data_IF_956379596967
#
_entry.id   IF_956379596967
#
_cell.length_a   1.000
_cell.length_b   1.000
_cell.length_c   1.000
_cell.angle_alpha   90.00
_cell.angle_beta   90.00
_cell.angle_gamma   90.00
#
_symmetry.space_group_name_H-M   'P 1'
#
loop_
_entity.id
_entity.type
_entity.pdbx_description
1 polymer ?
#
# COMPACT_ATOMS: atom_id res chain seq x y z
N UNK A 1 -19.89 -2.47 4.25
CA UNK A 1 -18.58 -3.07 4.02
C UNK A 1 -19.05 -4.68 3.74
N UNK A 2 -18.55 -5.17 2.76
CA UNK A 2 -18.78 -6.25 2.43
C UNK A 2 -17.60 -7.48 3.39
N UNK A 3 -18.30 -8.74 3.60
CA UNK A 3 -17.71 -9.80 3.94
C UNK A 3 -16.47 -10.03 3.93
N UNK A 4 -15.48 -10.00 5.13
CA UNK A 4 -13.97 -10.69 4.78
C UNK A 4 -13.64 -12.09 4.29
N UNK A 5 -12.25 -12.20 3.65
CA UNK A 5 -11.96 -13.75 3.50
C UNK A 5 -12.48 -14.23 4.69
N UNK A 6 -12.04 -13.95 6.17
CA UNK A 6 -12.23 -15.18 6.96
C UNK A 6 -13.59 -15.56 7.50
N UNK A 7 -14.62 -14.34 7.40
CA UNK A 7 -16.19 -14.43 7.54
C UNK A 7 -16.39 -14.96 6.65
N UNK A 8 -15.74 -15.37 5.76
CA UNK A 8 -16.26 -16.54 4.61
C UNK A 8 -15.88 -18.19 5.38
N UNK A 9 -14.96 -18.11 5.93
CA UNK A 9 -14.09 -19.79 6.49
C UNK A 9 -12.95 -19.63 5.78
N UNK A 10 -12.22 -18.75 4.55
CA UNK A 10 -11.28 -19.14 3.70
C UNK A 10 -10.39 -17.86 5.20
N UNK A 11 -9.12 -19.34 4.94
CA UNK A 11 -8.10 -18.53 6.24
C UNK A 11 -6.81 -19.36 5.31
N UNK A 12 -6.06 -18.05 5.62
CA UNK A 12 -4.88 -18.05 4.32
C UNK A 12 -3.26 -17.88 5.50
N UNK A 13 -2.68 -18.59 5.54
CA UNK A 13 -1.19 -18.53 6.40
C UNK A 13 -1.65 -19.56 7.63
N UNK A 14 -0.63 -19.21 8.85
CA UNK A 14 -0.81 -20.23 9.50
C UNK A 14 -0.71 -19.73 10.98
N UNK A 15 -0.10 -18.51 10.59
CA UNK A 15 -0.35 -17.23 12.19
C UNK A 15 -1.92 -17.09 12.35
N UNK A 16 -2.36 -16.46 13.78
CA UNK A 16 -3.59 -15.98 13.91
C UNK A 16 -3.64 -14.45 13.06
N UNK A 17 -4.55 -14.09 13.43
CA UNK A 17 -4.66 -12.74 12.98
C UNK A 17 -4.63 -11.91 14.21
N UNK A 18 -3.97 -10.18 14.17
CA UNK A 18 -4.08 -9.24 14.98
C UNK A 18 -5.53 -9.23 15.61
N UNK A 19 -5.94 -7.69 16.23
CA UNK A 19 -7.39 -7.81 16.86
C UNK A 19 -7.87 -7.26 15.62
N UNK A 20 -7.32 -6.23 14.65
CA UNK A 20 -8.25 -5.89 13.47
C UNK A 20 -8.19 -6.53 12.08
N UNK A 21 -7.46 -7.79 12.37
CA UNK A 21 -6.85 -8.35 11.13
C UNK A 21 -6.30 -7.64 9.70
N UNK A 22 -5.39 -6.95 10.45
CA UNK A 22 -5.27 -5.62 9.15
C UNK A 22 -4.09 -5.36 9.34
N UNK A 23 -3.17 -4.58 8.55
CA UNK A 23 -1.89 -3.95 8.45
C UNK A 23 -1.53 -3.16 10.03
N UNK A 24 -2.61 -2.14 10.14
CA UNK A 24 -2.58 -1.54 11.46
C UNK A 24 -2.53 -2.34 13.06
N UNK A 25 -2.43 -3.42 12.83
CA UNK A 25 -2.13 -3.91 13.70
C UNK A 25 -0.50 -4.28 14.02
N UNK A 26 -0.20 -3.74 13.47
CA UNK A 26 1.60 -3.27 13.75
C UNK A 26 1.24 -1.80 14.58
N UNK A 27 2.01 -1.65 15.29
CA UNK A 27 1.95 -0.09 16.26
C UNK A 27 2.85 0.71 15.42
N UNK A 28 1.96 2.07 15.37
CA UNK A 28 2.47 2.75 14.77
C UNK A 28 2.41 3.52 12.84
N UNK A 29 1.95 1.66 12.18
CA UNK A 29 1.41 2.06 10.87
C UNK A 29 0.45 2.60 10.51
N UNK A 30 0.16 3.60 9.88
CA UNK A 30 -0.88 4.53 9.64
C UNK A 30 -1.84 3.62 7.92
N UNK A 31 -3.11 3.73 7.77
CA UNK A 31 -3.47 3.76 6.55
C UNK A 31 -4.49 4.60 5.80
N UNK A 32 -4.33 5.64 4.71
CA UNK A 32 -5.60 6.18 4.39
C UNK A 32 -5.84 5.96 2.89
N UNK A 33 -7.25 6.29 3.00
CA UNK A 33 -7.54 5.85 1.74
C UNK A 33 -8.33 6.85 1.01
N UNK A 34 -8.52 6.88 -0.35
CA UNK A 34 -8.90 8.00 -1.14
C UNK A 34 -9.44 7.16 -2.16
N UNK A 35 -10.80 7.21 -2.54
CA UNK A 35 -11.86 6.85 -3.53
C UNK A 35 -12.47 7.59 -4.30
N UNK A 36 -12.31 7.53 -5.33
CA UNK A 36 -13.33 8.12 -6.29
C UNK A 36 -14.39 7.33 -7.54
N UNK A 37 -15.34 8.02 -7.02
CA UNK A 37 -16.78 7.24 -7.69
C UNK A 37 -17.55 7.96 -8.44
N UNK A 38 -17.53 7.96 -9.95
CA UNK A 38 -18.44 8.99 -10.52
C UNK A 38 -18.87 8.57 -11.86
N UNK A 39 -19.76 9.04 -12.36
CA UNK A 39 -20.62 8.80 -13.67
C UNK A 39 -20.01 10.03 -14.44
N UNK A 40 -20.12 10.99 -14.15
CA UNK A 40 -20.00 12.15 -15.57
C UNK A 40 -18.82 12.77 -14.76
N UNK A 41 -18.10 13.71 -15.74
CA UNK A 41 -18.25 13.65 -17.22
C UNK A 41 -18.11 12.70 -17.35
N UNK A 42 -16.84 11.66 -16.79
CA UNK A 42 -16.14 10.71 -17.28
C UNK A 42 -16.65 9.24 -16.15
N UNK A 43 -17.03 8.33 -16.70
CA UNK A 43 -16.93 7.01 -15.90
C UNK A 43 -15.15 7.06 -15.02
N UNK A 44 -15.57 6.80 -13.51
CA UNK A 44 -14.23 7.16 -12.71
C UNK A 44 -14.65 5.92 -11.24
N UNK A 45 -13.59 4.90 -11.49
CA UNK A 45 -13.81 3.93 -10.34
C UNK A 45 -12.22 3.43 -9.93
N UNK A 46 -12.01 4.29 -8.84
CA UNK A 46 -10.42 4.38 -9.03
C UNK A 46 -10.13 4.80 -8.16
N UNK A 47 -9.04 4.80 -6.56
CA UNK A 47 -8.63 5.47 -5.88
C UNK A 47 -6.97 5.08 -5.26
N UNK A 48 -6.89 5.79 -4.49
CA UNK A 48 -5.36 5.50 -3.99
C UNK A 48 -5.33 4.73 -2.51
N UNK A 49 -4.66 4.20 -2.03
CA UNK A 49 -4.20 4.03 -0.41
C UNK A 49 -2.70 4.53 -0.30
N UNK A 50 -2.92 4.65 0.78
CA UNK A 50 -1.14 5.28 1.03
C UNK A 50 -0.94 4.55 2.70
N UNK A 51 0.01 3.89 3.08
CA UNK A 51 0.61 3.34 4.10
C UNK A 51 1.49 3.94 4.57
N UNK A 52 1.36 4.33 5.67
CA UNK A 52 2.28 5.11 6.39
C UNK A 52 3.33 4.20 7.30
N UNK A 53 4.91 3.54 7.05
CA UNK A 53 4.92 2.94 8.07
C UNK A 53 5.58 3.02 9.51
N UNK A 54 5.12 3.96 10.22
CA UNK A 54 5.87 4.59 11.34
C UNK A 54 4.96 5.61 11.77
N UNK A 55 5.02 6.12 12.96
CA UNK A 55 4.72 7.76 12.99
C UNK A 55 5.61 8.78 12.65
N UNK A 56 6.80 8.45 12.39
CA UNK A 56 8.25 9.49 12.29
C UNK A 56 7.53 9.78 10.54
N UNK A 57 9.12 10.71 9.96
CA UNK A 57 9.29 11.09 8.60
C UNK A 57 9.75 10.04 7.79
N UNK A 58 9.25 8.82 7.16
CA UNK A 58 9.69 7.85 6.62
C UNK A 58 10.92 8.32 5.72
N UNK A 59 10.75 9.61 5.16
CA UNK A 59 11.92 10.34 4.23
C UNK A 59 13.18 10.52 5.35
N UNK A 60 13.62 10.28 6.28
CA UNK A 60 14.50 10.82 7.64
C UNK A 60 14.95 9.18 8.27
N UNK A 61 13.80 8.75 8.52
CA UNK A 61 13.48 7.68 9.35
C UNK A 61 13.11 6.53 8.68
N UNK A 62 14.26 5.94 8.16
CA UNK A 62 13.67 4.93 6.80
C UNK A 62 14.05 3.28 7.90
N UNK A 63 12.83 2.35 7.63
CA UNK A 63 12.84 0.86 7.88
C UNK A 63 13.05 0.02 6.92
N UNK A 64 13.75 -1.05 7.55
CA UNK A 64 13.90 -2.58 6.43
C UNK A 64 12.63 -2.88 5.60
N UNK A 65 13.19 -3.09 4.36
CA UNK A 65 11.92 -3.16 3.25
C UNK A 65 13.11 -4.58 2.79
N UNK A 66 11.76 -4.99 1.93
CA UNK A 66 12.52 -6.33 0.65
C UNK A 66 10.92 -5.98 -0.04
N UNK A 67 11.37 -6.66 -1.18
CA UNK A 67 10.41 -6.59 -2.29
C UNK A 67 10.09 -7.95 -3.06
N UNK A 68 9.56 -8.75 -3.63
CA UNK A 68 8.85 -9.88 -4.10
C UNK A 68 8.11 -9.49 -5.08
N UNK A 69 8.59 -10.16 -6.80
CA UNK A 69 7.77 -9.77 -7.70
C UNK A 69 6.63 -11.44 -7.86
N UNK A 70 5.53 -11.22 -7.66
CA UNK A 70 4.38 -12.22 -7.91
C UNK A 70 4.78 -12.49 -9.73
N UNK A 71 4.47 -11.40 -10.47
CA UNK A 71 4.70 -11.47 -12.06
C UNK A 71 5.24 -9.87 -12.33
N UNK A 72 4.80 -9.98 -13.73
CA UNK A 72 4.98 -8.69 -14.47
C UNK A 72 3.81 -7.41 -14.92
N UNK A 73 2.36 -8.03 -14.29
CA UNK A 73 1.59 -7.31 -14.81
C UNK A 73 1.31 -5.78 -14.04
N UNK A 74 1.59 -5.88 -12.42
CA UNK A 74 1.85 -4.79 -11.87
C UNK A 74 3.13 -3.62 -12.40
N UNK A 75 3.50 -2.48 -11.90
CA UNK A 75 4.02 -1.33 -12.04
C UNK A 75 4.73 -1.36 -10.28
N UNK A 76 6.16 -1.15 -9.81
CA UNK A 76 6.47 -0.58 -8.90
C UNK A 76 8.13 -0.14 -9.06
N UNK A 77 7.18 1.46 -8.52
CA UNK A 77 8.75 2.35 -8.21
C UNK A 77 9.51 2.39 -6.92
N UNK A 78 10.81 2.21 -6.83
CA UNK A 78 11.15 2.06 -6.03
C UNK A 78 12.07 0.56 -5.55
N UNK A 79 11.64 -0.45 -6.74
CA UNK A 79 12.19 -1.69 -6.41
C UNK A 79 13.71 -2.02 -6.12
N UNK A 80 14.37 -1.06 -7.10
CA UNK A 80 15.93 -1.00 -7.44
C UNK A 80 16.21 -0.42 -6.29
N UNK A 81 16.06 0.62 -5.61
CA UNK A 81 16.36 1.22 -4.52
C UNK A 81 16.22 0.04 -2.96
N UNK A 82 15.06 -0.51 -3.00
CA UNK A 82 14.65 -1.28 -1.61
C UNK A 82 15.50 -2.83 -2.02
N UNK A 83 15.94 -3.22 -3.21
CA UNK A 83 16.61 -4.53 -3.66
C UNK A 83 17.88 -4.21 -3.21
N UNK A 84 18.24 -2.97 -3.66
CA UNK A 84 19.74 -2.75 -3.07
C UNK A 84 20.41 -2.00 -1.64
N UNK A 85 19.55 -1.20 -1.37
CA UNK A 85 19.89 -0.71 0.16
C UNK A 85 19.05 -1.75 1.27
N UNK A 86 18.19 -2.24 1.17
CA UNK A 86 17.46 -2.53 1.61
C UNK A 86 16.63 -2.04 2.98
N UNK A 87 16.30 -1.35 2.45
CA UNK A 87 15.25 -0.24 3.48
C UNK A 87 14.14 0.66 2.44
N UNK A 88 13.35 1.47 3.22
CA UNK A 88 11.71 1.98 2.61
C UNK A 88 12.03 2.96 2.94
N UNK A 89 12.33 4.35 2.27
CA UNK A 89 12.33 5.39 2.74
C UNK A 89 11.12 6.55 2.22
N UNK A 90 9.97 6.13 2.44
CA UNK A 90 8.49 7.11 1.73
C UNK A 90 7.69 6.23 1.96
N UNK A 91 6.40 6.69 2.01
CA UNK A 91 5.24 5.93 2.25
C UNK A 91 5.11 4.74 1.40
N UNK A 92 4.27 3.90 1.52
CA UNK A 92 3.95 3.06 0.33
C UNK A 92 2.74 3.13 -0.29
N UNK A 93 2.10 3.79 -1.75
CA UNK A 93 1.11 4.03 -2.14
C UNK A 93 0.95 3.21 -3.25
N UNK A 94 -0.38 2.87 -3.16
CA UNK A 94 -1.20 1.57 -3.94
C UNK A 94 -2.37 1.98 -4.90
N UNK A 95 -2.36 2.51 -6.16
CA UNK A 95 -2.99 2.85 -7.22
C UNK A 95 -3.24 2.19 -8.08
N UNK A 96 -4.28 2.58 -9.07
CA UNK A 96 -3.93 1.91 -10.64
C UNK A 96 -2.49 2.10 -11.40
N UNK A 97 -2.31 0.92 -11.74
CA UNK A 97 -1.18 1.53 -12.73
C UNK A 97 -0.71 2.41 -13.76
N UNK A 98 -1.87 2.94 -14.37
CA UNK A 98 -2.01 4.39 -15.23
C UNK A 98 -1.83 5.15 -14.56
N UNK A 99 -1.88 5.42 -13.09
CA UNK A 99 -1.71 6.52 -12.47
C UNK A 99 -0.38 6.72 -11.89
N UNK A 100 0.49 5.69 -11.56
CA UNK A 100 1.77 5.68 -10.95
C UNK A 100 2.36 6.55 -11.10
N UNK A 101 2.92 7.33 -12.11
CA UNK A 101 3.47 8.54 -12.52
C UNK A 101 3.56 9.79 -11.47
N UNK A 102 1.77 9.81 -11.82
CA UNK A 102 1.14 11.17 -10.59
C UNK A 102 1.68 10.61 -9.43
N UNK A 103 1.23 9.52 -8.23
CA UNK A 103 1.10 8.97 -7.52
C UNK A 103 2.99 9.25 -6.80
N UNK A 104 3.47 9.13 -8.20
CA UNK A 104 5.12 9.25 -7.63
C UNK A 104 5.11 10.78 -7.49
N UNK A 105 4.69 11.69 -8.20
CA UNK A 105 5.10 13.18 -8.37
C UNK A 105 4.47 13.82 -7.61
N UNK A 106 3.32 13.20 -6.39
CA UNK A 106 2.29 13.48 -5.49
C UNK A 106 2.95 13.18 -4.38
N UNK A 107 3.61 12.40 -4.44
CA UNK A 107 4.44 11.94 -2.78
C UNK A 107 6.01 12.46 -2.59
N UNK A 108 6.37 12.64 -3.89
CA UNK A 108 7.65 13.39 -3.66
C UNK A 108 7.64 14.93 -3.40
N UNK A 109 6.25 15.81 -3.53
CA UNK A 109 6.03 17.05 -3.29
C UNK A 109 5.84 17.29 -1.80
#
# INVERSE_FOLDING_TARGET
>A
MGPRARDLGVVIGRLGPGPHNAITDVGGVRVGHATVVRDEPSVARTGVTAIWPHQGDPWRERVYAATSILNGYGELIGIDQISEWGLLHSPVVITSSLAIGLAYDTTAR
#
